data_IF_034123919840
#
_entry.id   IF_034123919840
#
_cell.length_a   1.000
_cell.length_b   1.000
_cell.length_c   1.000
_cell.angle_alpha   90.00
_cell.angle_beta   90.00
_cell.angle_gamma   90.00
#
_symmetry.space_group_name_H-M   'P 1'
#
loop_
_entity.id
_entity.type
_entity.pdbx_description
1 polymer ?
#
# COMPACT_ATOMS: atom_id res chain seq x y z
N UNK A 1 -22.87 -5.13 -1.10
CA UNK A 1 -21.28 -5.58 -0.68
C UNK A 1 -20.80 -3.91 0.01
N UNK A 2 -20.00 -4.89 1.41
CA UNK A 2 -19.99 -3.24 2.02
C UNK A 2 -18.53 -3.54 2.72
N UNK A 3 -18.12 -1.85 2.82
CA UNK A 3 -16.32 -1.93 3.07
C UNK A 3 -16.31 -3.46 4.18
N UNK A 4 -16.60 -3.51 4.75
CA UNK A 4 -16.44 -3.84 6.18
C UNK A 4 -15.95 -5.62 5.33
N UNK A 5 -16.38 -6.48 4.25
CA UNK A 5 -16.00 -7.23 4.20
C UNK A 5 -14.45 -7.32 3.30
N UNK A 6 -14.20 -6.25 2.47
CA UNK A 6 -13.27 -5.95 2.24
C UNK A 6 -11.61 -5.87 3.33
N UNK A 7 -12.09 -5.03 4.48
CA UNK A 7 -11.90 -4.67 5.72
C UNK A 7 -11.16 -6.37 6.48
N UNK A 8 -12.05 -7.05 6.17
CA UNK A 8 -12.13 -8.17 7.00
C UNK A 8 -10.72 -9.67 6.34
N UNK A 9 -10.35 -8.86 4.95
CA UNK A 9 -9.29 -9.96 4.49
C UNK A 9 -7.99 -8.33 4.19
N UNK A 10 -6.84 -8.99 5.06
CA UNK A 10 -5.91 -7.91 4.69
C UNK A 10 -5.37 -7.46 3.54
N UNK A 11 -5.40 -8.37 2.18
CA UNK A 11 -4.76 -8.40 1.46
C UNK A 11 -5.42 -7.48 0.07
N UNK A 12 -7.24 -7.77 0.47
CA UNK A 12 -8.49 -6.70 0.49
C UNK A 12 -8.18 -5.00 0.63
N UNK A 13 -7.96 -5.12 1.92
CA UNK A 13 -8.31 -3.93 2.17
C UNK A 13 -7.23 -3.20 1.83
N UNK A 14 -5.94 -3.77 1.59
CA UNK A 14 -4.64 -3.59 0.77
C UNK A 14 -5.06 -2.62 -0.18
N UNK A 15 -5.45 -3.65 -1.30
CA UNK A 15 -5.80 -3.63 -2.57
C UNK A 15 -6.95 -2.43 -2.81
N UNK A 16 -7.95 -2.23 -2.17
CA UNK A 16 -8.87 -1.15 -2.01
C UNK A 16 -8.87 -0.20 -1.30
N UNK A 17 -7.74 -0.31 -0.55
CA UNK A 17 -7.23 1.49 0.04
C UNK A 17 -6.41 1.91 -1.36
N UNK A 18 -5.21 1.11 -1.55
CA UNK A 18 -4.61 1.54 -2.98
C UNK A 18 -5.24 2.41 -4.08
N UNK A 19 -6.36 1.70 -4.52
CA UNK A 19 -7.24 1.89 -5.92
C UNK A 19 -8.32 3.02 -5.26
N UNK A 20 -8.65 3.27 -3.77
CA UNK A 20 -9.45 4.47 -3.41
C UNK A 20 -8.45 5.37 -3.43
N UNK A 21 -7.92 5.57 -3.45
CA UNK A 21 -6.25 6.70 -2.93
C UNK A 21 -6.00 6.76 -4.45
N UNK A 22 -5.61 6.06 -5.09
CA UNK A 22 -4.95 6.43 -6.77
C UNK A 22 -6.38 6.89 -7.52
N UNK A 23 -7.51 6.29 -7.44
CA UNK A 23 -8.37 6.98 -8.00
C UNK A 23 -9.35 8.50 -7.30
N UNK A 24 -8.80 9.00 -5.95
CA UNK A 24 -8.97 10.34 -5.50
C UNK A 24 -8.09 11.33 -6.04
N UNK A 25 -7.09 10.78 -7.01
CA UNK A 25 -5.61 11.64 -6.91
C UNK A 25 -6.31 12.13 -8.77
N UNK A 26 -7.00 13.23 -9.25
CA UNK A 26 -7.20 13.22 -10.73
C UNK A 26 -6.32 13.73 -11.45
N UNK A 27 -4.98 13.73 -10.93
CA UNK A 27 -3.38 14.31 -11.23
C UNK A 27 -3.16 12.75 -11.80
N UNK A 28 -3.48 11.33 -11.31
CA UNK A 28 -2.97 10.10 -11.50
C UNK A 28 -3.19 9.47 -12.89
N UNK A 29 -2.17 8.92 -13.79
CA UNK A 29 -2.39 8.76 -14.85
C UNK A 29 -1.79 6.91 -14.49
N UNK A 30 -2.98 6.38 -14.50
CA UNK A 30 -3.19 4.96 -14.47
C UNK A 30 -2.17 3.95 -15.44
N UNK A 31 -1.44 3.13 -15.12
CA UNK A 31 -0.46 2.27 -16.37
C UNK A 31 -0.98 0.60 -15.49
N UNK A 32 -0.53 -0.06 -16.54
CA UNK A 32 -0.43 -1.60 -16.25
C UNK A 32 0.51 -1.94 -15.14
N UNK A 33 1.33 -0.81 -14.73
CA UNK A 33 2.34 -1.33 -13.44
C UNK A 33 1.37 -1.05 -12.16
N UNK A 34 1.03 -0.12 -12.12
CA UNK A 34 -0.26 0.20 -11.09
C UNK A 34 -0.88 -0.90 -10.68
N UNK A 35 -1.27 -2.00 -11.18
CA UNK A 35 -2.30 -3.26 -11.19
C UNK A 35 -1.12 -4.15 -10.33
N UNK A 36 0.09 -4.30 -11.27
CA UNK A 36 1.04 -5.06 -10.62
C UNK A 36 1.58 -4.77 -9.24
N UNK A 37 2.17 -3.47 -8.96
CA UNK A 37 1.86 -2.77 -7.85
C UNK A 37 0.76 -3.22 -6.94
N UNK A 38 -0.04 -2.99 -6.95
CA UNK A 38 -1.16 -3.06 -6.26
C UNK A 38 -1.40 -4.82 -5.52
N UNK A 39 -1.36 -5.77 -6.25
CA UNK A 39 -1.22 -6.73 -6.53
C UNK A 39 0.25 -7.72 -5.47
N UNK A 40 0.82 -6.87 -5.29
CA UNK A 40 2.04 -6.89 -4.89
C UNK A 40 1.99 -6.82 -3.61
N UNK A 41 2.06 -5.35 -3.01
CA UNK A 41 1.35 -4.83 -2.02
C UNK A 41 0.35 -5.74 -1.51
N UNK A 42 -0.57 -5.92 -1.93
CA UNK A 42 -1.73 -6.72 -1.50
C UNK A 42 -1.43 -7.84 -0.63
N UNK A 43 -0.10 -8.80 -1.36
CA UNK A 43 0.56 -9.84 -0.63
C UNK A 43 1.89 -9.70 0.72
N UNK A 44 2.18 -8.18 0.28
CA UNK A 44 3.50 -7.94 1.26
C UNK A 44 3.42 -7.29 2.45
N UNK A 45 2.37 -5.93 1.89
CA UNK A 45 2.18 -5.07 3.45
C UNK A 45 1.19 -6.03 4.45
N UNK A 46 0.14 -6.76 4.28
CA UNK A 46 -0.25 -7.06 5.57
C UNK A 46 0.23 -8.29 5.87
N UNK A 47 2.17 -9.17 5.67
CA UNK A 47 2.01 -10.27 6.29
C UNK A 47 4.03 -9.67 5.80
N UNK A 48 4.42 -8.90 6.18
CA UNK A 48 6.02 -8.33 6.03
C UNK A 48 6.12 -7.17 7.15
N UNK A 49 7.20 -6.78 8.06
CA UNK A 49 6.86 -6.27 9.31
C UNK A 49 7.14 -4.81 8.40
N UNK A 50 8.69 -5.02 7.83
CA UNK A 50 9.06 -3.88 6.67
C UNK A 50 8.81 -4.26 5.14
N UNK A 51 8.48 -3.23 4.42
CA UNK A 51 7.70 -2.73 2.66
C UNK A 51 8.57 -2.03 2.20
N UNK A 52 10.16 -2.07 1.46
CA UNK A 52 10.40 -1.14 0.49
C UNK A 52 9.75 -0.68 -0.59
N UNK A 53 9.19 0.45 -1.30
CA UNK A 53 8.48 0.48 -2.54
C UNK A 53 8.87 1.67 -3.27
N UNK A 54 8.64 2.04 -4.10
CA UNK A 54 8.63 3.51 -4.78
C UNK A 54 8.11 4.91 -4.19
N UNK A 55 8.41 5.93 -4.25
CA UNK A 55 8.21 7.12 -3.40
C UNK A 55 6.56 7.31 -3.71
N UNK A 56 5.89 7.00 -5.00
CA UNK A 56 4.74 7.38 -4.66
C UNK A 56 3.82 6.10 -4.13
N UNK A 57 3.91 5.17 -4.59
CA UNK A 57 3.17 4.03 -3.53
C UNK A 57 3.21 4.35 -2.00
N UNK A 58 4.52 4.37 -1.52
CA UNK A 58 4.64 4.78 0.31
C UNK A 58 4.09 6.09 0.27
N UNK A 59 3.90 7.28 -0.46
CA UNK A 59 3.24 8.20 0.13
C UNK A 59 1.50 7.60 -0.68
N UNK A 60 0.68 7.04 -1.38
CA UNK A 60 -0.52 6.32 -1.29
C UNK A 60 -0.61 5.54 -0.10
N UNK A 61 0.21 4.16 0.08
CA UNK A 61 0.20 3.74 1.77
C UNK A 61 -0.19 4.60 2.98
N UNK A 62 0.81 5.41 3.15
CA UNK A 62 0.65 6.72 4.31
C UNK A 62 -0.66 7.49 4.04
N UNK A 63 -1.04 7.77 3.43
CA UNK A 63 -2.46 8.56 2.83
C UNK A 63 -3.32 7.65 3.53
N UNK A 64 -3.44 6.42 2.80
CA UNK A 64 -4.60 5.69 3.47
C UNK A 64 -4.56 5.03 5.03
N UNK A 65 -3.55 5.36 5.70
CA UNK A 65 -3.57 4.89 7.05
C UNK A 65 -3.16 3.13 6.80
N UNK A 66 -3.20 2.09 5.49
CA UNK A 66 -2.90 0.66 6.00
C UNK A 66 -2.57 0.02 6.46
N UNK A 67 -1.02 0.85 6.08
CA UNK A 67 -0.05 -0.52 6.36
C UNK A 67 0.21 -0.04 8.10
N UNK A 68 -0.31 1.42 8.89
CA UNK A 68 -0.19 1.63 10.05
C UNK A 68 -1.07 0.14 11.20
N UNK A 69 -2.14 0.32 10.55
CA UNK A 69 -3.09 -0.19 11.19
C UNK A 69 -3.19 -1.88 10.81
N UNK A 70 -2.14 -2.17 9.88
CA UNK A 70 -1.85 -3.64 9.76
C UNK A 70 -0.28 -3.98 10.40
N UNK A 71 0.48 -2.59 11.19
CA UNK A 71 1.37 -2.94 11.78
C UNK A 71 2.61 -2.54 10.79
N UNK A 72 3.11 -2.49 9.61
CA UNK A 72 3.85 -2.70 8.68
C UNK A 72 4.61 -1.34 8.85
N UNK A 73 5.51 -1.26 8.58
CA UNK A 73 6.68 0.09 7.97
C UNK A 73 6.82 -0.09 6.73
N UNK A 74 6.63 1.14 6.14
CA UNK A 74 6.55 1.79 4.53
C UNK A 74 7.75 2.69 4.01
N UNK A 75 9.05 2.35 3.64
CA UNK A 75 9.89 2.73 2.96
C UNK A 75 10.00 2.77 1.84
N UNK A 76 10.52 4.29 1.35
CA UNK A 76 10.59 4.75 -0.26
C UNK A 76 12.00 4.52 -0.46
N UNK A 77 13.37 3.79 0.33
CA UNK A 77 14.26 3.93 -0.11
C UNK A 77 15.27 2.59 0.91
N UNK A 78 15.89 2.10 0.26
CA UNK A 78 16.48 0.77 0.47
C UNK A 78 17.43 1.35 1.74
N UNK A 79 17.76 2.55 1.67
CA UNK A 79 19.02 3.25 2.53
C UNK A 79 18.37 3.22 4.09
N UNK A 80 16.89 3.62 3.87
CA UNK A 80 16.90 3.90 5.16
C UNK A 80 16.25 2.64 6.01
N UNK A 81 16.77 1.44 5.26
CA UNK A 81 16.34 -0.55 6.10
C UNK A 81 16.81 -0.01 7.13
N UNK A 82 18.37 0.66 6.58
CA UNK A 82 19.44 0.31 7.83
C UNK A 82 19.40 0.82 8.92
N UNK A 83 18.44 2.05 8.82
CA UNK A 83 18.35 3.10 10.35
C UNK A 83 17.18 2.92 10.76
N UNK A 84 16.49 1.37 10.17
CA UNK A 84 14.80 0.66 10.94
C UNK A 84 15.07 -0.61 11.90
N UNK A 85 16.67 -1.29 11.30
CA UNK A 85 16.99 -2.65 11.86
C UNK A 85 17.75 -2.11 13.35
#
# INVERSE_FOLDING_TARGET
>A
MTRAVFDAMPSFDVAVSLKASYHSDGNHRWTTNDIHDIDALGSTVPYCDIVVTDKAVASHLRRTGVAERLGTIVLSSLSDLAATL
#
